data_IF_301687178376
#
_entry.id   IF_301687178376
#
_cell.length_a   1.000
_cell.length_b   1.000
_cell.length_c   1.000
_cell.angle_alpha   90.00
_cell.angle_beta   90.00
_cell.angle_gamma   90.00
#
_symmetry.space_group_name_H-M   'P 1'
#
loop_
_entity.id
_entity.type
_entity.pdbx_description
1 polymer ?
#
# COMPACT_ATOMS: atom_id res chain seq x y z
N UNK A 1 13.93 4.41 -11.15
CA UNK A 1 14.32 5.27 -9.88
C UNK A 1 13.14 6.15 -10.11
N UNK A 2 12.72 7.16 -11.34
CA UNK A 2 11.79 8.35 -11.51
C UNK A 2 10.12 7.02 -11.79
N UNK A 3 10.58 6.17 -12.63
CA UNK A 3 9.14 5.10 -13.42
C UNK A 3 8.86 4.36 -11.94
N UNK A 4 9.91 3.99 -11.25
CA UNK A 4 9.33 2.72 -9.86
C UNK A 4 8.62 4.19 -9.03
N UNK A 5 8.98 5.62 -9.03
CA UNK A 5 7.89 6.33 -7.78
C UNK A 5 6.97 7.05 -9.08
N UNK A 6 6.74 6.76 -9.60
CA UNK A 6 5.57 6.89 -10.45
C UNK A 6 4.80 6.34 -10.78
N UNK A 7 4.89 4.57 -10.63
CA UNK A 7 4.29 3.80 -10.53
C UNK A 7 4.05 3.38 -8.94
N UNK A 8 4.67 3.46 -7.76
CA UNK A 8 4.47 3.57 -6.57
C UNK A 8 3.17 4.75 -6.27
N UNK A 9 2.87 5.97 -6.75
CA UNK A 9 2.80 6.72 -6.68
C UNK A 9 1.28 6.86 -7.44
N UNK A 10 0.90 6.17 -8.36
CA UNK A 10 -0.21 5.57 -8.84
C UNK A 10 -0.73 4.71 -8.48
N UNK A 11 -0.37 3.28 -7.76
CA UNK A 11 -0.64 2.52 -6.79
C UNK A 11 -1.26 3.08 -5.92
N UNK A 12 -0.75 3.86 -4.77
CA UNK A 12 -1.18 4.63 -3.74
C UNK A 12 -2.31 5.35 -4.10
N UNK A 13 -2.04 6.35 -5.08
CA UNK A 13 -3.68 6.80 -5.66
C UNK A 13 -4.19 6.44 -5.67
N UNK A 14 -4.55 4.95 -6.58
CA UNK A 14 -5.35 4.44 -6.68
C UNK A 14 -6.07 3.36 -5.81
N UNK A 15 -5.23 2.89 -4.95
CA UNK A 15 -5.50 1.79 -3.76
C UNK A 15 -6.17 3.00 -2.31
N UNK A 16 -5.90 4.36 -2.43
CA UNK A 16 -6.78 5.07 -1.30
C UNK A 16 -8.01 5.27 -1.90
N UNK A 17 -8.05 5.49 -3.63
CA UNK A 17 -9.40 5.67 -4.27
C UNK A 17 -10.31 5.02 -4.36
N UNK A 18 -10.24 2.97 -4.12
CA UNK A 18 -10.67 1.86 -4.24
C UNK A 18 -10.93 1.95 -2.86
N UNK A 19 -10.18 2.00 -1.53
CA UNK A 19 -10.68 2.36 -0.04
C UNK A 19 -11.15 3.50 0.59
N UNK A 20 -11.64 4.33 -0.25
CA UNK A 20 -12.29 5.53 0.55
C UNK A 20 -13.15 5.52 1.27
N UNK A 21 -14.11 4.44 0.85
CA UNK A 21 -15.41 4.34 2.23
C UNK A 21 -15.13 2.99 2.95
N UNK A 22 -14.07 2.31 3.02
CA UNK A 22 -13.62 0.93 3.53
C UNK A 22 -12.63 1.31 5.03
N UNK A 23 -13.25 0.45 5.88
CA UNK A 23 -12.66 0.14 7.36
C UNK A 23 -12.37 -0.99 8.25
N UNK A 24 -11.29 -0.89 8.54
CA UNK A 24 -10.98 -1.77 9.73
C UNK A 24 -11.93 -2.10 10.18
N UNK A 25 -11.31 -3.42 11.00
CA UNK A 25 -12.57 -4.25 12.24
C UNK A 25 -11.91 -3.57 13.02
N UNK A 26 -10.76 -2.49 13.18
CA UNK A 26 -10.30 -2.26 14.91
C UNK A 26 -11.23 -1.84 15.64
N UNK A 27 -11.46 -1.00 16.84
CA UNK A 27 -12.23 -0.24 17.78
C UNK A 27 -12.52 1.18 17.23
N UNK A 28 -11.40 1.71 16.42
CA UNK A 28 -11.28 2.94 15.68
C UNK A 28 -11.66 3.08 14.64
N UNK A 29 -12.68 1.58 13.79
CA UNK A 29 -13.08 1.49 12.77
C UNK A 29 -11.37 2.51 11.63
N UNK A 30 -10.76 1.97 11.46
CA UNK A 30 -9.27 3.10 11.40
C UNK A 30 -9.38 2.90 9.82
N UNK A 31 -9.12 3.96 8.79
CA UNK A 31 -9.11 3.96 7.30
C UNK A 31 -8.37 2.30 6.92
N UNK A 32 -9.26 1.88 5.98
CA UNK A 32 -8.70 0.53 5.49
C UNK A 32 -7.13 0.94 4.55
N UNK A 33 -7.06 2.32 4.05
CA UNK A 33 -5.89 2.33 2.69
C UNK A 33 -4.43 1.95 3.85
N UNK A 34 -4.46 2.02 5.20
CA UNK A 34 -3.55 2.06 6.41
C UNK A 34 -3.16 0.11 6.31
N UNK A 35 -3.95 -0.64 6.28
CA UNK A 35 -3.26 -1.77 5.94
C UNK A 35 -2.61 -2.21 4.77
N UNK A 36 -3.29 -1.99 3.30
CA UNK A 36 -2.27 -2.37 2.11
C UNK A 36 -0.84 -1.51 2.54
N UNK A 37 -0.66 -0.22 2.89
CA UNK A 37 0.57 0.59 3.40
C UNK A 37 1.41 0.11 4.39
N UNK A 38 0.82 -0.27 5.40
CA UNK A 38 1.50 -1.65 6.55
C UNK A 38 2.11 -3.00 6.03
N UNK A 39 1.43 -3.52 4.94
CA UNK A 39 1.68 -4.73 4.62
C UNK A 39 3.01 -4.31 3.71
N UNK A 40 2.95 -3.16 2.93
CA UNK A 40 4.08 -2.96 1.70
C UNK A 40 5.58 -2.24 2.61
N UNK A 41 4.98 -1.69 4.14
CA UNK A 41 5.97 -0.96 4.75
C UNK A 41 6.92 -2.50 5.43
N UNK A 42 6.20 -3.57 5.63
CA UNK A 42 6.86 -4.45 6.14
C UNK A 42 7.64 -5.69 5.14
N UNK A 43 7.18 -5.73 4.01
CA UNK A 43 7.90 -6.16 2.76
C UNK A 43 9.15 -5.29 2.57
N UNK A 44 9.16 -4.13 2.32
CA UNK A 44 10.30 -3.33 2.73
C UNK A 44 11.32 -3.52 3.92
N UNK A 45 10.70 -3.58 5.01
CA UNK A 45 11.75 -3.28 5.95
C UNK A 45 12.06 -4.95 6.69
N UNK A 46 11.51 -5.79 6.71
CA UNK A 46 11.28 -6.94 7.56
C UNK A 46 11.80 -8.12 6.64
N UNK A 47 10.83 -7.82 5.11
CA UNK A 47 11.61 -9.03 4.36
C UNK A 47 12.14 -8.49 3.23
N UNK A 48 13.17 -7.31 3.33
CA UNK A 48 13.80 -6.92 2.53
C UNK A 48 13.50 -7.01 0.78
N UNK A 49 12.44 -6.89 0.56
CA UNK A 49 11.64 -6.59 -0.87
C UNK A 49 11.84 -5.03 -0.96
N UNK A 50 12.97 -5.14 -2.58
CA UNK A 50 13.14 -4.23 -2.94
C UNK A 50 12.73 -3.84 -3.89
N UNK A 51 11.94 -4.82 -4.72
CA UNK A 51 11.66 -4.83 -6.19
C UNK A 51 10.31 -4.10 -6.17
N UNK A 52 10.27 -2.72 -6.71
CA UNK A 52 9.49 -1.95 -7.00
C UNK A 52 7.77 -2.68 -7.64
N UNK A 53 8.04 -3.42 -8.15
CA UNK A 53 6.36 -4.09 -8.82
C UNK A 53 5.83 -4.86 -7.34
N UNK A 54 6.72 -5.66 -6.93
CA UNK A 54 6.39 -6.45 -5.53
C UNK A 54 5.55 -5.08 -4.26
N UNK A 55 6.37 -4.36 -4.03
CA UNK A 55 5.74 -3.64 -3.71
C UNK A 55 4.31 -2.64 -3.97
N UNK A 56 4.53 -2.44 -5.00
CA UNK A 56 3.20 -1.88 -6.33
C UNK A 56 2.26 -2.85 -6.22
N UNK A 57 2.04 -4.45 -5.94
CA UNK A 57 1.28 -5.44 -5.75
C UNK A 57 0.62 -5.35 -4.55
N UNK A 58 1.96 -5.71 -3.06
CA UNK A 58 1.20 -5.30 -2.37
C UNK A 58 0.92 -3.95 -1.25
N UNK A 59 0.24 -2.70 -2.55
CA UNK A 59 -0.10 -1.76 -2.19
C UNK A 59 -1.67 -2.10 -2.88
N UNK A 60 -1.99 -2.66 -3.72
CA UNK A 60 -2.85 -3.00 -4.81
C UNK A 60 -3.77 -4.12 -4.34
N UNK A 61 -2.83 -5.60 -2.93
CA UNK A 61 -3.84 -6.55 -2.85
C UNK A 61 -5.19 -5.86 -2.26
#
# INVERSE_FOLDING_TARGET
>A
MKDDLALLLKALYFSAQKHRHQRRKDTAASPFINHPIEVANLLWTVGEVCDATIITAAILH
#
